data_IF_370763104516
#
_entry.id   IF_370763104516
#
_cell.length_a   1.000
_cell.length_b   1.000
_cell.length_c   1.000
_cell.angle_alpha   90.00
_cell.angle_beta   90.00
_cell.angle_gamma   90.00
#
_symmetry.space_group_name_H-M   'P 1'
#
loop_
_entity.id
_entity.type
_entity.pdbx_description
1 polymer ?
#
# COMPACT_ATOMS: atom_id res chain seq x y z
N UNK A 1 22.20 -17.00 17.83
CA UNK A 1 22.60 -15.86 16.86
C UNK A 1 21.31 -15.37 16.64
N UNK A 2 20.63 -14.33 16.40
CA UNK A 2 19.41 -13.28 16.32
C UNK A 2 19.36 -13.57 14.49
N UNK A 3 18.90 -14.29 12.99
CA UNK A 3 19.08 -13.92 12.19
C UNK A 3 18.21 -13.01 11.51
N UNK A 4 18.89 -11.84 11.08
CA UNK A 4 18.78 -10.55 10.99
C UNK A 4 18.47 -10.76 9.64
N UNK A 5 17.38 -11.12 9.44
CA UNK A 5 16.61 -11.74 7.57
C UNK A 5 16.63 -10.42 6.95
N UNK A 6 16.56 -9.46 7.15
CA UNK A 6 16.05 -7.84 6.81
C UNK A 6 17.60 -7.03 6.80
N UNK A 7 17.77 -5.51 6.25
CA UNK A 7 18.82 -4.85 6.35
C UNK A 7 20.33 -4.66 5.67
N UNK A 8 20.99 -4.37 5.49
CA UNK A 8 22.33 -4.05 4.80
C UNK A 8 23.10 -5.20 5.00
N UNK A 9 23.03 -5.57 6.34
CA UNK A 9 23.97 -7.01 7.05
C UNK A 9 23.12 -7.90 6.70
N UNK A 10 21.87 -8.51 6.38
CA UNK A 10 21.16 -9.54 6.40
C UNK A 10 21.34 -10.48 5.44
N UNK A 11 20.84 -11.87 5.85
CA UNK A 11 21.51 -12.76 4.99
C UNK A 11 21.14 -12.95 3.54
N UNK A 12 20.00 -12.20 3.39
CA UNK A 12 19.83 -11.93 1.38
C UNK A 12 20.98 -11.03 1.30
N UNK A 13 21.42 -10.47 1.50
CA UNK A 13 22.47 -9.10 1.23
C UNK A 13 23.87 -10.03 0.94
N UNK A 14 24.40 -11.17 2.62
CA UNK A 14 25.62 -11.53 2.43
C UNK A 14 25.21 -12.90 1.21
N UNK A 15 24.59 -13.16 0.89
CA UNK A 15 24.18 -13.98 -0.25
C UNK A 15 24.04 -13.62 -1.73
N UNK A 16 24.20 -11.79 -2.17
CA UNK A 16 23.40 -11.29 -3.34
C UNK A 16 22.47 -11.82 -3.75
N UNK A 17 21.29 -11.83 -2.78
CA UNK A 17 20.58 -11.96 -3.22
C UNK A 17 19.02 -10.97 -3.03
N UNK A 18 18.12 -11.03 -3.70
CA UNK A 18 16.75 -9.93 -3.39
C UNK A 18 15.80 -10.50 -3.07
N UNK A 19 14.81 -10.10 -2.02
CA UNK A 19 14.12 -10.74 -1.51
C UNK A 19 13.01 -9.66 -1.04
N UNK A 20 11.94 -9.47 -2.22
CA UNK A 20 10.94 -8.50 -2.52
C UNK A 20 9.60 -8.59 -1.78
N UNK A 21 9.57 -7.90 -0.33
CA UNK A 21 8.51 -8.23 0.42
C UNK A 21 7.04 -7.35 -0.25
N UNK A 22 5.79 -8.19 -0.20
CA UNK A 22 4.86 -7.77 -0.61
C UNK A 22 4.49 -7.40 -1.72
N UNK A 23 4.78 -8.89 -2.41
CA UNK A 23 4.20 -8.02 -3.94
C UNK A 23 2.97 -8.71 -4.58
N UNK A 24 1.82 -8.88 -3.32
CA UNK A 24 0.84 -9.07 -3.83
C UNK A 24 0.05 -7.83 -4.31
N UNK A 25 -1.52 -8.13 -4.19
CA UNK A 25 -2.65 -6.64 -4.35
C UNK A 25 -2.61 -6.06 -3.34
N UNK A 26 -2.35 -6.31 -1.35
CA UNK A 26 -2.53 -5.38 -0.14
C UNK A 26 -1.32 -5.08 -0.14
N UNK A 27 -0.80 -4.43 -1.51
CA UNK A 27 0.58 -3.68 -1.42
C UNK A 27 1.16 -3.34 -2.66
N UNK A 28 1.51 -3.99 -3.85
CA UNK A 28 1.63 -3.39 -4.64
C UNK A 28 1.24 -2.23 -5.69
N UNK A 29 -0.32 -2.08 -6.00
CA UNK A 29 -0.89 -1.10 -6.30
C UNK A 29 -1.01 0.41 -5.48
N UNK A 30 -0.88 0.47 -4.57
CA UNK A 30 -0.99 1.00 -3.53
C UNK A 30 0.88 1.66 -3.41
N UNK A 31 1.56 0.97 -3.40
CA UNK A 31 2.83 1.27 -3.23
C UNK A 31 3.41 1.76 -4.34
N UNK A 32 3.23 1.21 -5.57
CA UNK A 32 3.69 1.81 -7.17
C UNK A 32 2.62 3.13 -7.37
N UNK A 33 1.54 3.14 -6.85
CA UNK A 33 1.23 4.45 -7.47
C UNK A 33 0.96 5.49 -6.61
N UNK A 34 1.46 5.38 -5.37
CA UNK A 34 2.06 6.48 -4.63
C UNK A 34 3.36 7.21 -5.48
N UNK A 35 4.21 6.48 -5.89
CA UNK A 35 5.75 6.75 -6.57
C UNK A 35 4.97 6.98 -8.30
N UNK A 36 4.03 6.81 -8.86
CA UNK A 36 3.80 7.26 -10.36
C UNK A 36 3.10 8.50 -9.79
N UNK A 37 2.31 8.26 -9.07
CA UNK A 37 1.72 10.14 -8.57
C UNK A 37 3.11 10.94 -8.21
N UNK A 38 3.80 10.92 -7.25
CA UNK A 38 4.85 11.59 -7.07
C UNK A 38 6.05 11.74 -7.86
N UNK A 39 6.05 10.99 -9.15
CA UNK A 39 6.53 10.78 -10.32
C UNK A 39 6.21 11.98 -11.23
N UNK A 40 5.01 12.05 -11.72
CA UNK A 40 3.71 12.99 -12.66
C UNK A 40 3.96 14.41 -12.09
N UNK A 41 4.02 13.92 -10.34
CA UNK A 41 3.72 15.69 -9.85
C UNK A 41 5.50 16.33 -9.89
N UNK A 42 6.52 15.98 -10.12
CA UNK A 42 7.77 15.67 -10.15
C UNK A 42 8.54 16.04 -11.76
N UNK A 43 7.50 15.52 -12.87
CA UNK A 43 7.98 15.79 -14.15
C UNK A 43 7.09 17.35 -14.47
N UNK A 44 6.49 17.63 -13.59
CA UNK A 44 5.67 19.16 -13.61
C UNK A 44 6.66 20.21 -12.87
N UNK A 45 7.53 19.87 -12.80
CA UNK A 45 8.51 20.77 -11.63
C UNK A 45 8.25 21.26 -9.90
N UNK A 46 7.22 20.31 -9.79
CA UNK A 46 6.41 20.76 -8.25
C UNK A 46 7.19 19.90 -7.01
N UNK A 47 6.76 19.91 -6.21
CA UNK A 47 7.01 19.44 -5.12
C UNK A 47 5.96 18.64 -4.35
N UNK A 48 6.29 17.05 -4.59
CA UNK A 48 4.98 16.38 -3.59
C UNK A 48 5.08 16.70 -1.95
N UNK A 49 3.97 16.77 -1.68
CA UNK A 49 3.62 16.31 -0.15
C UNK A 49 2.80 15.67 0.44
N UNK A 50 1.84 15.20 -0.02
CA UNK A 50 1.23 14.31 0.28
C UNK A 50 0.27 13.47 -1.01
N UNK A 51 0.19 12.22 -0.53
CA UNK A 51 -0.76 11.29 -1.18
C UNK A 51 -2.12 10.50 -0.28
N UNK A 52 -3.02 10.67 -0.73
CA UNK A 52 -4.14 9.92 -0.07
C UNK A 52 -4.69 9.07 -1.14
N UNK A 53 -4.70 7.85 -1.02
CA UNK A 53 -5.03 6.53 -1.62
C UNK A 53 -6.51 6.25 -1.48
N UNK A 54 -7.28 5.64 -2.42
CA UNK A 54 -8.54 5.75 -2.05
C UNK A 54 -9.14 4.17 -3.25
N UNK A 55 -8.70 3.16 -1.92
CA UNK A 55 -9.32 2.05 -2.74
C UNK A 55 -10.70 1.86 -2.75
N UNK A 56 -11.76 1.39 -4.24
CA UNK A 56 -12.94 0.60 -4.45
C UNK A 56 -12.73 -0.77 -4.73
N UNK A 57 -13.89 -1.45 -4.47
CA UNK A 57 -13.84 -2.79 -5.25
C UNK A 57 -14.71 -2.64 -5.61
N UNK A 58 -15.53 -3.21 -7.16
CA UNK A 58 -16.77 -3.36 -7.45
C UNK A 58 -17.13 -4.64 -8.15
N UNK A 59 -18.45 -5.06 -7.49
CA UNK A 59 -18.74 -6.44 -7.83
C UNK A 59 -20.23 -6.22 -8.85
N UNK A 60 -20.05 -7.21 -9.76
CA UNK A 60 -21.43 -7.30 -10.33
C UNK A 60 -22.70 -8.05 -9.62
N UNK A 61 -23.57 -8.83 -10.10
CA UNK A 61 -24.60 -9.24 -9.64
C UNK A 61 -24.48 -10.71 -8.80
N UNK A 62 -23.35 -11.57 -9.13
CA UNK A 62 -22.41 -12.78 -8.91
C UNK A 62 -22.20 -12.33 -7.47
N UNK A 63 -21.81 -11.04 -6.72
CA UNK A 63 -21.71 -10.34 -5.85
C UNK A 63 -19.80 -10.89 -5.44
N UNK A 64 -19.48 -10.98 -4.60
CA UNK A 64 -18.21 -10.88 -4.13
C UNK A 64 -17.62 -12.26 -2.89
N UNK A 65 -16.92 -12.69 -3.18
CA UNK A 65 -16.43 -13.89 -2.26
C UNK A 65 -14.59 -13.92 -2.23
N UNK A 66 -14.44 -13.86 -1.32
CA UNK A 66 -12.80 -14.73 -0.76
C UNK A 66 -12.53 -15.82 -0.41
N UNK A 67 -11.57 -16.40 -0.54
CA UNK A 67 -11.51 -17.75 0.14
C UNK A 67 -10.88 -17.39 1.43
N UNK A 68 -10.95 -18.65 2.11
CA UNK A 68 -10.79 -18.35 3.35
C UNK A 68 -8.90 -17.94 4.10
N UNK A 69 -8.05 -18.42 3.19
CA UNK A 69 -6.96 -18.10 3.13
C UNK A 69 -6.49 -16.74 3.71
N UNK A 70 -7.54 -15.80 3.07
CA UNK A 70 -7.47 -14.27 3.19
C UNK A 70 -8.07 -14.23 4.99
N UNK A 71 -9.30 -14.70 5.19
CA UNK A 71 -10.38 -14.94 6.25
C UNK A 71 -8.78 -15.30 7.71
N UNK A 72 -8.47 -16.26 7.61
CA UNK A 72 -7.26 -16.65 8.42
C UNK A 72 -6.07 -15.36 8.23
N UNK A 73 -5.88 -15.17 6.83
CA UNK A 73 -4.49 -14.18 7.35
C UNK A 73 -5.19 -12.74 7.94
N UNK A 74 -6.57 -12.50 7.99
CA UNK A 74 -7.08 -11.04 8.49
C UNK A 74 -7.32 -11.58 9.95
N UNK A 75 -7.83 -12.80 10.54
CA UNK A 75 -7.80 -13.23 11.92
C UNK A 75 -6.60 -13.23 12.56
N UNK A 76 -5.70 -13.81 11.86
CA UNK A 76 -4.45 -14.09 12.35
C UNK A 76 -3.67 -12.39 12.78
N UNK A 77 -3.70 -11.88 11.69
CA UNK A 77 -3.08 -10.18 12.08
C UNK A 77 -3.55 -9.39 12.72
N UNK A 78 -5.02 -9.63 12.74
CA UNK A 78 -5.54 -8.68 14.21
C UNK A 78 -5.04 -9.50 15.62
N UNK A 79 -4.71 -10.57 15.52
CA UNK A 79 -4.68 -11.51 16.68
C UNK A 79 -3.11 -10.97 16.81
N UNK A 80 -2.11 -10.64 16.21
CA UNK A 80 -0.33 -10.40 16.48
C UNK A 80 -0.53 -9.04 16.18
N UNK A 81 -1.54 -7.88 16.04
CA UNK A 81 -1.51 -6.23 16.14
C UNK A 81 -0.63 -6.01 16.61
N UNK A 82 -0.43 -6.32 18.43
CA UNK A 82 0.25 -5.93 19.01
C UNK A 82 1.76 -6.16 18.93
N UNK A 83 2.00 -7.82 18.68
CA UNK A 83 3.57 -8.07 18.78
C UNK A 83 4.05 -7.38 17.21
N UNK A 84 3.11 -7.06 16.37
CA UNK A 84 3.53 -6.44 15.48
C UNK A 84 4.05 -4.99 15.32
N UNK A 85 3.62 -4.17 16.20
CA UNK A 85 3.54 -2.67 16.55
C UNK A 85 4.99 -2.73 17.65
N UNK A 86 5.31 -3.79 18.22
CA UNK A 86 6.46 -3.98 18.65
C UNK A 86 7.80 -4.05 18.01
N UNK A 87 7.72 -5.22 16.69
CA UNK A 87 8.13 -5.45 15.60
C UNK A 87 8.86 -4.16 14.68
N UNK A 88 7.73 -3.27 14.46
CA UNK A 88 8.02 -2.04 13.84
C UNK A 88 8.42 -1.36 14.33
N UNK A 89 8.64 -0.81 15.55
CA UNK A 89 8.94 -0.20 16.23
C UNK A 89 10.70 -0.73 16.58
N UNK A 90 11.00 -1.37 17.16
CA UNK A 90 12.43 -1.88 17.07
C UNK A 90 13.02 -2.31 15.75
N UNK A 91 12.38 -2.45 14.71
CA UNK A 91 13.14 -2.17 13.06
C UNK A 91 13.46 -0.43 12.50
N UNK A 92 12.37 0.08 13.02
CA UNK A 92 12.44 1.60 13.05
C UNK A 92 13.81 2.58 14.05
N UNK A 93 13.97 1.73 15.04
CA UNK A 93 14.90 2.00 16.07
C UNK A 93 16.15 1.50 15.48
N UNK A 94 16.27 0.66 14.79
CA UNK A 94 17.68 -0.02 14.42
C UNK A 94 17.96 0.78 13.38
N UNK A 95 17.07 0.90 12.23
CA UNK A 95 17.28 1.74 10.95
C UNK A 95 17.62 3.51 10.90
N UNK A 96 17.17 3.65 12.26
CA UNK A 96 17.53 5.24 12.83
C UNK A 96 18.55 5.49 13.20
N UNK A 97 18.97 4.19 14.47
CA UNK A 97 20.49 4.52 14.85
C UNK A 97 21.51 3.83 13.44
N UNK A 98 21.30 3.21 12.38
CA UNK A 98 22.07 2.62 11.20
C UNK A 98 22.35 4.11 10.60
N UNK A 99 21.24 4.85 10.43
CA UNK A 99 21.38 5.93 9.82
C UNK A 99 22.04 7.30 10.62
N UNK A 100 21.88 7.43 11.71
CA UNK A 100 22.54 8.54 12.67
C UNK A 100 24.37 7.84 12.76
N UNK A 101 24.75 7.02 12.52
CA UNK A 101 26.10 6.55 12.01
C UNK A 101 26.72 6.79 10.82
N UNK A 102 26.19 6.53 9.81
CA UNK A 102 26.25 6.59 8.29
C UNK A 102 25.93 7.62 7.57
N UNK A 103 24.93 8.52 7.71
CA UNK A 103 24.37 9.64 7.15
C UNK A 103 22.95 10.50 7.70
N UNK A 104 23.50 11.50 8.10
CA UNK A 104 22.28 12.01 9.56
C UNK A 104 20.43 11.86 8.76
N UNK A 105 19.81 12.27 9.64
CA UNK A 105 18.48 12.54 9.52
C UNK A 105 17.88 11.89 8.09
N UNK A 106 17.10 11.03 8.22
CA UNK A 106 16.16 11.00 6.81
C UNK A 106 15.16 12.08 6.47
N UNK A 107 15.31 12.48 5.12
CA UNK A 107 14.23 13.32 4.98
C UNK A 107 12.97 13.46 5.11
N UNK A 108 12.56 14.69 5.38
CA UNK A 108 10.88 14.08 6.27
C UNK A 108 10.12 14.99 4.32
N UNK A 109 9.03 14.76 4.48
CA UNK A 109 8.27 14.89 3.53
C UNK A 109 7.45 16.57 3.52
N UNK A 110 7.70 17.51 2.98
CA UNK A 110 7.38 18.57 2.61
C UNK A 110 6.17 18.59 3.20
N UNK A 111 6.02 20.10 3.76
CA UNK A 111 4.23 20.31 4.04
C UNK A 111 3.11 19.40 5.24
N UNK A 112 2.17 19.95 5.33
CA UNK A 112 1.17 19.26 5.60
C UNK A 112 1.43 17.65 5.88
N UNK A 113 0.77 17.10 6.96
CA UNK A 113 -0.07 15.58 6.72
C UNK A 113 -1.56 15.38 6.64
N UNK A 114 -1.57 14.80 5.75
CA UNK A 114 -3.76 14.37 5.44
C UNK A 114 -4.14 14.31 6.67
N UNK A 115 -5.29 14.82 7.05
CA UNK A 115 -5.73 14.88 8.09
C UNK A 115 -6.60 13.59 8.34
N UNK A 116 -6.24 12.45 9.73
CA UNK A 116 -6.30 11.26 9.48
C UNK A 116 -7.49 11.03 9.88
N UNK A 117 -7.95 10.28 9.06
CA UNK A 117 -9.39 9.38 8.72
C UNK A 117 -9.68 8.47 10.18
N UNK A 118 -10.60 8.67 11.09
CA UNK A 118 -10.54 7.73 12.11
C UNK A 118 -11.57 6.94 12.37
N UNK A 119 -12.33 7.15 11.17
CA UNK A 119 -13.75 6.37 10.94
C UNK A 119 -14.23 6.39 9.83
N UNK A 120 -15.60 6.27 8.85
CA UNK A 120 -16.04 7.00 7.81
C UNK A 120 -16.28 7.66 8.12
N UNK A 121 -15.91 8.54 6.69
CA UNK A 121 -16.90 10.30 6.48
C UNK A 121 -16.69 10.05 4.91
N UNK A 122 -18.26 10.84 4.07
CA UNK A 122 -18.04 10.81 3.17
C UNK A 122 -16.87 11.76 2.55
N UNK A 123 -16.27 11.23 1.18
CA UNK A 123 -15.24 12.08 0.51
C UNK A 123 -16.45 12.42 -0.71
N UNK A 124 -15.90 14.24 -1.26
CA UNK A 124 -16.59 14.10 -2.39
C UNK A 124 -16.29 14.07 -3.54
N UNK A 125 -14.71 13.87 -3.27
CA UNK A 125 -13.84 13.81 -4.53
C UNK A 125 -13.88 12.70 -5.01
N UNK A 126 -14.56 11.80 -4.48
CA UNK A 126 -14.58 9.77 -4.43
C UNK A 126 -16.00 9.70 -4.73
N UNK A 127 -17.26 10.53 -4.29
CA UNK A 127 -18.11 10.22 -3.91
C UNK A 127 -19.02 9.03 -3.37
N UNK A 128 -17.98 9.14 -1.96
CA UNK A 128 -18.21 7.60 -1.47
C UNK A 128 -17.79 7.68 -0.04
N UNK A 129 -18.06 7.21 0.92
CA UNK A 129 -17.55 6.72 2.23
C UNK A 129 -15.92 6.10 2.22
N UNK A 130 -15.29 7.00 2.42
CA UNK A 130 -13.91 6.72 2.96
C UNK A 130 -13.36 6.13 4.42
N UNK A 131 -12.72 4.80 4.75
CA UNK A 131 -12.71 4.64 5.95
C UNK A 131 -11.11 3.87 5.60
N UNK A 132 -10.64 4.05 6.90
CA UNK A 132 -8.99 4.05 7.25
C UNK A 132 -9.20 2.76 6.55
N UNK A 133 -7.95 2.01 5.54
CA UNK A 133 -7.63 0.94 4.97
C UNK A 133 -6.66 0.19 6.09
N UNK A 134 -7.59 -0.97 6.77
CA UNK A 134 -6.60 -1.74 7.95
C UNK A 134 -5.25 -2.73 7.43
N UNK A 135 -5.02 -2.82 6.56
CA UNK A 135 -4.33 -3.84 5.63
C UNK A 135 -2.98 -3.31 6.02
N UNK A 136 -2.14 -3.69 4.79
CA UNK A 136 -0.46 -3.67 4.52
C UNK A 136 0.01 -2.50 3.86
N UNK A 137 -0.47 -1.75 3.10
CA UNK A 137 -0.59 -0.60 2.01
C UNK A 137 0.53 -0.05 2.82
N UNK A 138 -0.43 0.88 3.96
CA UNK A 138 0.30 2.27 4.13
C UNK A 138 1.76 1.91 5.45
N UNK A 139 1.98 0.39 5.64
CA UNK A 139 2.96 0.39 6.07
C UNK A 139 4.48 0.02 4.87
N UNK A 140 3.53 -0.56 4.04
CA UNK A 140 4.61 -0.48 2.96
C UNK A 140 5.07 0.87 2.54
N UNK A 141 3.81 1.38 2.35
CA UNK A 141 4.24 2.64 1.42
C UNK A 141 5.11 3.77 2.30
N UNK A 142 5.14 3.65 3.62
CA UNK A 142 5.52 4.58 4.22
C UNK A 142 7.66 4.02 4.41
N UNK A 143 7.35 2.38 4.48
CA UNK A 143 9.12 1.91 4.42
C UNK A 143 9.58 1.96 3.01
N UNK A 144 8.77 2.51 1.74
CA UNK A 144 9.52 2.67 0.58
C UNK A 144 9.84 3.71 0.56
N UNK A 145 9.34 4.92 0.97
CA UNK A 145 9.45 5.92 0.91
C UNK A 145 10.39 6.82 2.14
N UNK A 146 10.85 6.36 3.09
CA UNK A 146 11.58 5.99 3.56
C UNK A 146 13.46 5.69 3.21
N UNK A 147 13.22 4.52 2.90
CA UNK A 147 13.89 3.58 1.59
C UNK A 147 14.75 4.52 0.65
N UNK A 148 13.85 5.17 -0.13
CA UNK A 148 13.99 5.84 -1.21
C UNK A 148 14.62 7.09 -1.05
N UNK A 149 14.09 8.11 -0.10
CA UNK A 149 14.48 9.30 0.36
C UNK A 149 15.85 8.82 1.29
N UNK A 150 16.21 7.81 1.90
CA UNK A 150 18.04 7.53 2.27
C UNK A 150 18.40 7.36 1.00
N UNK A 151 18.20 6.29 0.28
CA UNK A 151 18.99 6.28 -1.06
C UNK A 151 19.51 7.26 -2.06
N UNK A 152 18.29 8.36 -2.66
CA UNK A 152 18.50 9.42 -3.07
C UNK A 152 19.45 10.28 -2.60
N UNK A 153 19.77 10.20 -0.91
CA UNK A 153 20.93 11.08 -0.31
C UNK A 153 21.94 10.63 -0.44
N UNK A 154 21.98 9.57 -0.68
CA UNK A 154 23.71 9.00 -0.64
C UNK A 154 24.14 8.86 -2.39
N UNK A 155 23.10 8.88 -2.88
CA UNK A 155 23.33 8.66 -4.81
C UNK A 155 23.32 10.23 -5.20
N UNK A 156 22.87 11.53 -4.54
CA UNK A 156 22.78 12.90 -4.85
C UNK A 156 21.33 12.73 -5.26
N UNK A 157 20.36 11.93 -5.94
CA UNK A 157 19.38 11.84 -6.62
C UNK A 157 17.89 12.48 -6.07
N UNK A 158 17.28 13.67 -6.12
CA UNK A 158 16.85 14.40 -5.27
C UNK A 158 15.30 13.24 -5.15
N UNK A 159 15.20 12.51 -4.35
CA UNK A 159 14.06 12.11 -3.85
C UNK A 159 12.90 12.96 -2.94
N UNK A 160 11.41 13.10 -3.29
CA UNK A 160 10.41 14.22 -2.77
C UNK A 160 9.42 13.13 -1.59
N UNK A 161 10.32 12.59 -0.98
CA UNK A 161 8.83 11.79 0.42
C UNK A 161 8.02 12.35 0.85
N UNK A 162 6.58 11.50 0.52
CA UNK A 162 5.70 12.12 0.86
C UNK A 162 5.04 11.63 2.13
N UNK A 163 3.81 12.58 2.56
CA UNK A 163 3.11 11.55 3.88
C UNK A 163 1.93 10.79 2.80
N UNK A 164 1.68 9.94 3.66
CA UNK A 164 0.76 8.87 2.64
C UNK A 164 -0.62 8.68 3.71
N UNK A 165 -1.71 8.15 3.45
CA UNK A 165 -2.94 7.70 3.83
C UNK A 165 -3.88 6.94 2.84
N UNK A 166 -4.09 5.61 3.23
CA UNK A 166 -4.26 4.75 3.04
C UNK A 166 -6.10 4.28 3.86
N UNK A 167 -6.84 4.62 2.27
CA UNK A 167 -8.21 4.28 2.25
C UNK A 167 -8.76 3.38 1.62
N UNK A 168 -9.90 3.38 2.00
CA UNK A 168 -11.00 2.22 1.77
C UNK A 168 -12.65 2.39 1.33
N UNK A 169 -12.59 2.77 -0.03
CA UNK A 169 -14.06 3.47 -0.15
C UNK A 169 -15.18 2.41 -0.14
N UNK A 170 -16.04 2.96 0.91
CA UNK A 170 -17.70 2.15 0.17
C UNK A 170 -18.74 3.08 -0.21
N UNK A 171 -19.47 2.54 -1.05
CA UNK A 171 -20.76 3.48 -1.52
C UNK A 171 -21.97 4.05 -0.61
N UNK A 172 -22.35 2.99 0.11
CA UNK A 172 -23.47 3.28 0.85
C UNK A 172 -23.34 2.99 2.05
N UNK A 173 -23.87 4.01 3.27
CA UNK A 173 -23.99 4.38 4.95
C UNK A 173 -24.45 3.04 5.23
N UNK A 174 -25.14 2.02 4.49
CA UNK A 174 -25.29 0.60 5.36
C UNK A 174 -24.29 -0.41 5.32
N UNK A 175 -23.71 0.08 4.13
CA UNK A 175 -22.29 -1.21 4.04
C UNK A 175 -21.18 -0.70 5.17
N UNK A 176 -21.56 0.90 5.65
CA UNK A 176 -20.07 1.40 6.69
C UNK A 176 -20.76 0.58 8.04
N UNK A 177 -22.14 0.84 8.01
CA UNK A 177 -23.06 0.03 9.31
C UNK A 177 -22.11 -1.52 9.43
N UNK A 178 -22.56 -2.58 8.89
CA UNK A 178 -22.03 -3.51 8.48
C UNK A 178 -20.81 -3.62 8.75
N UNK A 179 -19.61 -3.35 8.45
CA UNK A 179 -18.29 -3.25 8.11
C UNK A 179 -17.81 -2.37 9.94
N UNK A 180 -18.60 -1.71 10.44
CA UNK A 180 -18.41 -1.40 11.94
C UNK A 180 -18.55 -2.18 12.75
N UNK A 181 -20.11 -3.06 12.29
CA UNK A 181 -20.52 -4.09 13.45
C UNK A 181 -19.49 -5.47 13.16
N UNK A 182 -19.07 -5.47 11.85
CA UNK A 182 -18.24 -7.21 11.32
C UNK A 182 -16.78 -6.35 12.24
N UNK A 183 -16.18 -5.05 11.98
CA UNK A 183 -14.79 -4.82 12.52
C UNK A 183 -14.83 -4.97 14.06
N UNK A 184 -16.21 -4.89 14.76
CA UNK A 184 -16.60 -4.94 15.92
C UNK A 184 -16.25 -6.08 16.83
N UNK A 185 -17.47 -7.39 16.33
CA UNK A 185 -17.11 -8.67 16.43
C UNK A 185 -15.53 -9.43 16.10
N UNK A 186 -15.52 -8.90 15.61
CA UNK A 186 -13.95 -9.30 15.33
C UNK A 186 -12.89 -8.94 16.19
N UNK A 187 -12.76 -7.88 16.27
CA UNK A 187 -12.33 -6.88 17.50
C UNK A 187 -12.39 -7.83 18.98
N UNK A 188 -13.59 -7.88 19.09
CA UNK A 188 -13.51 -8.89 20.11
C UNK A 188 -13.59 -10.19 20.24
N UNK A 189 -14.00 -10.73 19.50
CA UNK A 189 -13.42 -12.54 19.05
C UNK A 189 -12.02 -12.82 18.94
N UNK A 190 -11.01 -12.13 18.36
CA UNK A 190 -9.87 -11.99 17.76
C UNK A 190 -9.14 -12.27 19.27
N UNK A 191 -9.59 -11.70 20.70
CA UNK A 191 -8.75 -11.51 21.71
C UNK A 191 -8.50 -12.45 22.24
N UNK A 192 -9.35 -13.81 22.31
CA UNK A 192 -9.43 -14.87 22.91
C UNK A 192 -9.03 -16.15 22.14
N UNK A 193 -8.05 -17.60 22.37
CA UNK A 193 -8.17 -18.28 21.79
C UNK A 193 -9.20 -18.80 21.48
N UNK A 194 -10.47 -18.98 22.23
CA UNK A 194 -11.67 -19.83 22.07
C UNK A 194 -11.67 -19.00 20.52
N UNK A 195 -12.26 -17.28 20.81
CA UNK A 195 -12.80 -16.63 19.77
C UNK A 195 -12.51 -16.68 18.27
N UNK A 196 -10.68 -16.83 18.57
CA UNK A 196 -10.25 -17.06 17.09
C UNK A 196 -10.08 -18.29 16.62
N UNK A 197 -10.50 -19.67 17.37
CA UNK A 197 -10.85 -21.15 17.09
C UNK A 197 -12.35 -20.67 16.35
N UNK A 198 -13.02 -20.41 16.93
CA UNK A 198 -14.82 -19.77 16.37
C UNK A 198 -14.55 -19.32 14.85
N UNK A 199 -14.26 -18.09 14.93
CA UNK A 199 -13.46 -17.34 13.61
C UNK A 199 -13.31 -18.28 12.79
N UNK A 200 -12.33 -18.94 13.14
CA UNK A 200 -11.73 -19.87 11.99
C UNK A 200 -12.28 -20.92 11.36
N UNK A 201 -13.06 -21.66 12.06
CA UNK A 201 -14.46 -23.33 11.91
C UNK A 201 -15.13 -22.69 11.08
N UNK A 202 -15.62 -21.23 11.57
CA UNK A 202 -16.81 -21.36 10.87
C UNK A 202 -16.67 -19.86 9.72
N UNK A 203 -16.20 -19.54 8.97
CA UNK A 203 -15.48 -18.34 8.04
C UNK A 203 -16.87 -17.43 7.84
N UNK A 204 -17.84 -18.54 6.82
CA UNK A 204 -19.46 -18.70 6.29
C UNK A 204 -20.16 -17.54 6.87
N UNK A 205 -20.15 -17.92 8.58
CA UNK A 205 -21.10 -17.69 9.46
C UNK A 205 -20.73 -16.09 9.99
N UNK A 206 -19.36 -15.90 10.50
CA UNK A 206 -18.71 -14.85 10.35
C UNK A 206 -18.84 -13.85 9.84
N UNK A 207 -18.70 -14.35 8.78
CA UNK A 207 -18.55 -13.06 7.36
C UNK A 207 -19.65 -13.03 6.40
N UNK A 208 -20.82 -13.60 7.08
CA UNK A 208 -22.15 -14.04 6.10
C UNK A 208 -22.11 -13.92 4.68
N UNK A 209 -21.50 -15.29 4.31
CA UNK A 209 -21.01 -15.61 3.34
C UNK A 209 -19.62 -15.00 2.52
N UNK A 210 -19.25 -13.89 2.70
CA UNK A 210 -18.07 -13.29 1.64
C UNK A 210 -17.12 -14.27 1.95
N UNK A 211 -16.36 -15.11 3.12
CA UNK A 211 -15.27 -15.90 3.20
C UNK A 211 -15.56 -17.32 3.03
N UNK A 212 -15.56 -17.62 2.49
CA UNK A 212 -15.55 -19.35 1.85
C UNK A 212 -14.12 -20.36 1.67
N UNK A 213 -14.57 -21.84 2.09
CA UNK A 213 -13.68 -22.55 1.18
C UNK A 213 -13.27 -22.70 0.62
N UNK A 214 -14.52 -22.62 -0.61
CA UNK A 214 -14.71 -22.71 -2.12
C UNK A 214 -13.73 -21.57 -2.99
N UNK A 215 -14.05 -20.76 -2.42
CA UNK A 215 -13.44 -19.05 -2.85
C UNK A 215 -14.48 -18.30 -4.04
N UNK A 216 -14.04 -17.48 -4.62
CA UNK A 216 -15.00 -17.08 -5.90
C UNK A 216 -15.07 -17.80 -6.90
N UNK A 217 -15.93 -18.01 -7.25
CA UNK A 217 -16.74 -18.60 -8.80
C UNK A 217 -15.65 -17.91 -9.95
N UNK A 218 -15.82 -18.18 -11.32
CA UNK A 218 -15.25 -17.22 -12.28
C UNK A 218 -16.34 -16.38 -12.68
N UNK A 219 -17.19 -16.49 -12.72
CA UNK A 219 -18.51 -15.53 -12.79
C UNK A 219 -18.35 -14.09 -11.57
N UNK A 220 -18.40 -14.36 -10.74
CA UNK A 220 -17.58 -13.64 -9.39
C UNK A 220 -16.55 -12.84 -9.78
N UNK A 221 -15.57 -13.34 -10.17
CA UNK A 221 -14.17 -12.97 -10.62
C UNK A 221 -14.18 -12.42 -11.90
N UNK A 222 -15.18 -12.61 -13.05
CA UNK A 222 -15.31 -11.84 -14.00
C UNK A 222 -15.35 -10.45 -13.87
N UNK A 223 -17.22 -10.66 -13.43
CA UNK A 223 -17.35 -9.29 -12.87
C UNK A 223 -17.05 -8.77 -11.68
N UNK A 224 -16.10 -9.08 -11.03
CA UNK A 224 -14.82 -8.22 -9.91
C UNK A 224 -14.34 -7.36 -10.51
N UNK A 225 -13.80 -5.97 -9.98
CA UNK A 225 -12.64 -5.03 -10.51
C UNK A 225 -12.50 -4.36 -9.35
N UNK A 226 -11.08 -3.71 -9.35
CA UNK A 226 -10.34 -2.73 -8.72
C UNK A 226 -9.98 -1.39 -9.00
N UNK A 227 -10.26 -0.34 -8.37
CA UNK A 227 -9.94 0.74 -8.58
C UNK A 227 -9.53 1.97 -7.40
N UNK A 228 -8.27 2.24 -7.92
CA UNK A 228 -7.24 3.07 -7.07
C UNK A 228 -7.41 4.37 -7.44
N UNK A 229 -7.88 4.84 -6.57
CA UNK A 229 -7.68 6.78 -7.08
C UNK A 229 -6.95 7.48 -5.93
N UNK A 230 -5.38 8.03 -6.29
CA UNK A 230 -4.97 8.89 -5.74
C UNK A 230 -5.06 10.18 -5.98
N UNK A 231 -5.37 10.58 -4.67
CA UNK A 231 -4.93 12.03 -4.77
C UNK A 231 -3.68 12.81 -3.99
N UNK A 232 -2.85 13.13 -5.02
CA UNK A 232 -1.89 14.06 -4.68
C UNK A 232 -1.90 15.65 -4.37
N UNK A 233 -1.70 16.27 -3.08
CA UNK A 233 -0.67 17.17 -3.24
C UNK A 233 0.39 17.89 -3.75
N UNK A 234 0.79 18.67 -4.36
CA UNK A 234 2.08 19.12 -4.65
C UNK A 234 2.30 21.04 -4.20
N UNK A 235 3.17 21.37 -3.74
CA UNK A 235 3.31 22.91 -4.35
C UNK A 235 3.84 23.44 -5.68
N UNK A 236 3.67 24.33 -5.76
CA UNK A 236 4.16 24.85 -7.34
C UNK A 236 5.75 24.83 -7.32
N UNK A 237 6.62 25.33 -6.66
CA UNK A 237 7.85 25.49 -6.08
C UNK A 237 8.54 24.69 -5.02
N UNK A 238 9.72 24.64 -4.84
CA UNK A 238 10.31 24.57 -3.62
C UNK A 238 10.49 25.90 -3.30
N UNK A 239 10.27 27.04 -3.00
CA UNK A 239 10.52 27.69 -2.21
C UNK A 239 9.17 28.28 -1.17
N UNK A 240 8.41 27.49 -1.72
CA UNK A 240 6.63 27.51 -1.58
C UNK A 240 6.78 26.46 -0.34
N UNK A 241 7.43 25.10 -1.03
CA UNK A 241 7.38 23.99 -0.59
C UNK A 241 8.24 23.89 1.52
N UNK A 242 8.88 25.36 1.58
CA UNK A 242 10.09 25.64 1.90
C UNK A 242 9.24 26.51 3.33
N UNK A 243 8.55 26.98 2.73
CA UNK A 243 8.37 27.99 3.83
C UNK A 243 6.94 27.83 4.85
N UNK A 244 7.57 28.08 5.89
CA UNK A 244 6.85 27.59 7.05
C UNK A 244 5.12 27.91 7.37
N UNK A 245 4.32 26.83 7.19
CA UNK A 245 2.93 26.96 7.12
C UNK A 245 2.36 27.40 6.12
N UNK A 246 2.79 26.88 4.92
CA UNK A 246 2.22 27.24 3.38
C UNK A 246 1.61 25.71 3.42
N UNK A 247 0.38 25.46 2.48
CA UNK A 247 -0.60 25.20 1.95
C UNK A 247 0.01 24.29 0.53
N UNK A 248 -0.34 23.42 0.05
CA UNK A 248 -0.19 22.90 -0.68
C UNK A 248 -1.61 23.65 -1.79
N UNK A 249 -0.77 24.06 -3.66
CA UNK A 249 -1.42 24.93 -4.00
C UNK A 249 -1.98 23.98 -5.65
N UNK A 250 -1.26 22.57 -5.53
CA UNK A 250 -1.25 21.97 -6.95
C UNK A 250 -1.88 20.52 -6.68
N UNK A 251 -2.88 20.48 -7.06
CA UNK A 251 -3.25 18.63 -7.00
C UNK A 251 -2.66 17.76 -7.77
N UNK A 252 -2.44 16.86 -8.02
CA UNK A 252 -2.45 15.62 -9.24
C UNK A 252 -2.78 14.60 -8.72
N UNK A 253 -4.10 14.08 -9.47
CA UNK A 253 -4.83 12.45 -9.61
C UNK A 253 -4.35 11.92 -10.10
N UNK A 254 -3.87 10.54 -10.17
CA UNK A 254 -3.66 9.43 -10.93
C UNK A 254 -4.59 8.26 -10.32
N UNK A 255 -4.65 7.34 -11.19
CA UNK A 255 -5.23 6.15 -10.92
C UNK A 255 -5.13 4.75 -11.30
N UNK A 256 -5.51 3.85 -10.75
CA UNK A 256 -4.61 2.35 -11.10
C UNK A 256 -6.21 1.57 -11.34
N UNK A 257 -6.71 0.97 -12.44
CA UNK A 257 -7.71 -0.08 -12.36
C UNK A 257 -6.66 -1.22 -12.66
N UNK A 258 -7.90 -2.34 -12.29
CA UNK A 258 -7.72 -3.83 -12.89
C UNK A 258 -8.67 -5.14 -13.15
N UNK A 259 -8.62 -5.84 -13.23
CA UNK A 259 -9.38 -7.09 -12.74
C UNK A 259 -9.94 -7.29 -11.19
N UNK A 260 -10.45 -8.49 -11.00
CA UNK A 260 -10.44 -8.74 -9.45
C UNK A 260 -9.30 -8.55 -8.74
N UNK A 261 -9.98 -8.33 -7.51
CA UNK A 261 -8.33 -7.95 -6.64
C UNK A 261 -7.45 -9.19 -6.70
N UNK A 262 -8.28 -10.04 -5.81
CA UNK A 262 -7.41 -11.08 -4.74
C UNK A 262 -7.09 -12.12 -5.93
N UNK A 263 -7.02 -12.66 -6.93
CA UNK A 263 -6.04 -13.65 -7.77
C UNK A 263 -6.31 -13.53 -9.02
N UNK A 264 -6.73 -12.40 -10.21
CA UNK A 264 -6.33 -12.54 -11.93
C UNK A 264 -5.15 -11.38 -11.39
N UNK A 265 -5.78 -9.83 -10.71
CA UNK A 265 -4.59 -8.83 -10.23
C UNK A 265 -3.54 -9.39 -9.25
N UNK A 266 -4.22 -10.09 -8.19
CA UNK A 266 -2.64 -10.15 -7.67
C UNK A 266 -1.19 -10.98 -8.54
N UNK A 267 -2.02 -12.60 -9.03
CA UNK A 267 -1.64 -13.47 -9.67
C UNK A 267 -0.42 -12.42 -10.90
N UNK A 268 -1.44 -11.45 -11.49
CA UNK A 268 -0.25 -10.20 -12.41
C UNK A 268 1.07 -9.69 -11.96
N UNK A 269 0.72 -9.38 -10.32
CA UNK A 269 1.19 -8.50 -9.85
C UNK A 269 2.82 -9.38 -9.45
N UNK A 270 2.41 -10.66 -8.66
CA UNK A 270 3.35 -11.45 -8.49
C UNK A 270 3.89 -12.07 -9.85
N UNK A 271 3.82 -12.16 -10.53
CA UNK A 271 4.10 -13.10 -12.13
C UNK A 271 5.31 -11.82 -12.93
N UNK A 272 4.55 -10.60 -13.08
CA UNK A 272 5.38 -9.84 -13.77
C UNK A 272 6.71 -9.26 -12.68
N UNK A 273 6.60 -8.78 -11.23
CA UNK A 273 7.70 -8.54 -10.20
C UNK A 273 8.25 -10.23 -10.30
N UNK A 274 8.26 -11.23 -10.32
CA UNK A 274 9.19 -12.60 -10.79
C UNK A 274 10.08 -12.13 -11.96
N UNK A 275 9.19 -11.46 -13.23
CA UNK A 275 9.98 -11.67 -14.51
C UNK A 275 10.86 -10.43 -14.65
N UNK A 276 10.53 -8.87 -13.78
CA UNK A 276 11.65 -8.01 -13.32
C UNK A 276 12.87 -8.35 -12.42
N UNK A 277 12.84 -9.38 -11.81
CA UNK A 277 13.85 -9.79 -11.39
C UNK A 277 14.66 -10.82 -12.02
N UNK A 278 14.02 -11.29 -13.13
CA UNK A 278 14.84 -11.87 -13.70
C UNK A 278 15.47 -11.28 -15.06
N UNK A 279 14.77 -10.57 -15.59
CA UNK A 279 14.79 -9.82 -17.07
C UNK A 279 15.60 -8.48 -16.81
N UNK A 280 14.99 -7.72 -15.84
CA UNK A 280 15.98 -6.45 -15.78
C UNK A 280 17.28 -6.80 -15.39
N UNK A 281 17.85 -5.31 -15.49
CA UNK A 281 19.01 -5.13 -14.70
C UNK A 281 18.55 -4.14 -13.71
N UNK A 282 18.88 -4.51 -12.28
CA UNK A 282 18.40 -3.83 -11.15
C UNK A 282 19.62 -2.95 -10.69
N UNK A 283 19.94 -2.59 -11.50
CA UNK A 283 21.39 -1.33 -10.89
C UNK A 283 21.17 -0.55 -9.62
N UNK A 284 20.03 0.52 -9.47
CA UNK A 284 19.73 1.05 -8.32
C UNK A 284 19.07 0.45 -6.78
N UNK A 285 19.55 -0.41 -6.72
CA UNK A 285 19.22 -1.18 -5.65
C UNK A 285 19.85 -2.32 -5.38
N UNK A 286 20.77 -2.11 -4.20
CA UNK A 286 21.74 -3.29 -3.48
C UNK A 286 21.06 -4.27 -2.90
N UNK A 287 21.34 -5.64 -2.90
CA UNK A 287 20.94 -7.23 -2.35
C UNK A 287 20.83 -6.78 -0.96
N UNK A 288 19.74 -7.78 -0.20
CA UNK A 288 18.83 -7.45 0.54
C UNK A 288 16.86 -7.84 0.29
N UNK A 289 16.24 -7.33 1.34
CA UNK A 289 14.90 -7.72 1.77
C UNK A 289 14.61 -5.99 1.45
N UNK A 290 13.75 -5.82 0.23
CA UNK A 290 13.04 -4.94 -0.41
C UNK A 290 11.61 -4.67 -0.72
N UNK A 291 11.09 -3.45 -0.27
CA UNK A 291 9.79 -2.99 -0.60
C UNK A 291 9.49 -2.99 -1.99
N UNK A 292 8.51 -3.16 -2.54
CA UNK A 292 8.07 -3.14 -4.03
C UNK A 292 8.75 -1.94 -4.33
N UNK A 293 8.67 -0.18 -3.81
CA UNK A 293 8.61 0.28 -4.44
C UNK A 293 10.05 0.85 -4.41
N UNK A 294 11.20 0.09 -3.31
CA UNK A 294 12.48 0.00 -3.85
C UNK A 294 13.05 -0.83 -4.89
N UNK A 295 12.77 -1.48 -5.00
CA UNK A 295 12.89 -2.50 -6.10
C UNK A 295 12.26 -2.38 -7.66
N UNK A 296 11.29 -2.10 -7.77
CA UNK A 296 10.11 -2.29 -9.10
C UNK A 296 9.99 -1.03 -9.63
N UNK A 297 10.34 0.35 -8.73
CA UNK A 297 9.76 1.56 -9.19
C UNK A 297 10.71 2.59 -10.35
N UNK A 298 11.53 1.81 -10.37
CA UNK A 298 12.41 2.57 -11.69
C UNK A 298 13.12 1.64 -12.46
N UNK A 299 11.59 0.21 -12.47
CA UNK A 299 11.79 -0.75 -13.54
C UNK A 299 11.00 -0.60 -14.52
N UNK A 300 10.98 -1.77 -15.58
CA UNK A 300 9.77 -2.25 -16.92
C UNK A 300 8.50 -2.20 -15.99
N UNK A 301 8.27 -2.98 -14.92
CA UNK A 301 7.57 -3.61 -13.92
C UNK A 301 5.91 -2.47 -14.47
N UNK A 302 6.01 -1.01 -14.38
CA UNK A 302 4.60 -0.38 -14.56
C UNK A 302 3.78 -0.80 -16.00
N UNK A 303 5.34 -1.08 -17.28
CA UNK A 303 4.36 -1.12 -18.28
C UNK A 303 4.49 -2.71 -18.99
N UNK A 304 5.39 -3.49 -18.17
CA UNK A 304 4.47 -5.00 -17.94
C UNK A 304 2.94 -5.51 -17.56
N UNK A 305 3.07 -4.67 -16.24
CA UNK A 305 1.56 -4.25 -15.78
C UNK A 305 0.23 -3.74 -16.59
N UNK A 306 0.67 -2.83 -17.45
CA UNK A 306 -0.02 -2.01 -18.78
C UNK A 306 -0.47 -2.93 -20.02
N UNK A 307 0.52 -3.69 -20.01
CA UNK A 307 0.61 -4.94 -20.92
C UNK A 307 -0.08 -5.90 -20.45
N UNK A 308 -0.58 -6.44 -19.23
CA UNK A 308 -1.53 -7.04 -18.49
C UNK A 308 -2.74 -6.74 -18.12
N UNK A 309 -3.19 -5.72 -18.88
CA UNK A 309 -4.56 -5.36 -18.07
C UNK A 309 -4.38 -4.53 -17.51
N UNK A 310 -3.42 -4.18 -16.74
CA UNK A 310 -3.53 -2.89 -15.52
C UNK A 310 -3.81 -1.65 -16.55
N UNK A 311 -4.50 -0.96 -15.89
CA UNK A 311 -4.89 0.41 -16.34
C UNK A 311 -3.41 1.95 -15.67
N UNK A 312 -3.24 2.00 -15.51
CA UNK A 312 -2.38 3.30 -15.26
C UNK A 312 -2.52 4.51 -15.63
N UNK A 313 -3.84 5.66 -15.21
CA UNK A 313 -3.97 6.75 -15.65
C UNK A 313 -3.54 7.61 -14.85
N UNK A 314 -3.33 9.03 -15.95
CA UNK A 314 -3.25 10.42 -15.14
C UNK A 314 -4.88 11.08 -15.11
N UNK A 315 -5.21 11.32 -14.29
CA UNK A 315 -6.43 11.93 -14.17
C UNK A 315 -6.01 13.82 -13.97
N UNK A 316 -6.09 14.34 -15.21
CA UNK A 316 -6.08 15.74 -14.73
C UNK A 316 -7.08 16.41 -14.63
N UNK A 317 -7.32 16.93 -13.07
CA UNK A 317 -8.28 17.93 -13.03
C UNK A 317 -7.47 19.67 -13.19
N UNK A 318 -7.91 20.10 -14.45
CA UNK A 318 -7.75 21.26 -14.55
C UNK A 318 -8.26 22.08 -13.68
N UNK A 319 -7.74 23.47 -12.48
CA UNK A 319 -8.12 23.70 -11.79
C UNK A 319 -7.79 25.25 -11.95
#
# INVERSE_FOLDING_TARGET
TELSFGGKNGLAAKNECFVVSAVGFDSVPCDLGVIHNQQCSVERGMVPCSVESFLSVKSGGAGMVAHYATWEALVLGFASAGKLRGIRRDLRAREEAEASGAAGATQMPAGPRPKRVQGASYDERVAAYALPFLGSDASVVRRSQRALASRGKVSGEKFHPVHHSALFTVQSKYTVGLFALFGGLLKQLVKSSWGRSLLLRYPSWFSWGMFTHEGPTEEQMKETSFEFIFHGKSFSSQSLASSEGAAPDRIVQTRIKGPEPGYAACSIFVVEAAFVVLDDEIKECDFGVRTTGELLAGTTYLDRLRSRGIVIDEVVQES
#
